data_IF_074943797374
#
_entry.id   IF_074943797374
#
_cell.length_a   1.000
_cell.length_b   1.000
_cell.length_c   1.000
_cell.angle_alpha   90.00
_cell.angle_beta   90.00
_cell.angle_gamma   90.00
#
_symmetry.space_group_name_H-M   'P 1'
#
loop_
_entity.id
_entity.type
_entity.pdbx_description
1 polymer ?
#
# COMPACT_ATOMS: atom_id res chain seq x y z
N UNK A 1 19.13 14.19 19.68
CA UNK A 1 17.96 14.99 19.59
C UNK A 1 17.08 14.91 19.00
N UNK A 2 15.67 14.62 18.92
CA UNK A 2 14.67 14.41 18.65
C UNK A 2 14.54 15.71 17.65
N UNK A 3 14.48 15.66 16.13
CA UNK A 3 14.30 16.72 15.41
C UNK A 3 12.66 16.65 15.00
N UNK A 4 12.27 15.54 15.18
CA UNK A 4 10.86 15.98 14.54
C UNK A 4 9.65 15.25 15.06
N UNK A 5 8.45 15.68 15.23
CA UNK A 5 7.32 14.86 15.47
C UNK A 5 6.41 14.34 14.74
N UNK A 6 5.74 12.97 14.06
CA UNK A 6 4.86 13.12 13.10
C UNK A 6 3.08 12.34 13.86
N UNK A 7 2.44 13.83 13.32
CA UNK A 7 1.07 13.35 13.65
C UNK A 7 0.31 12.91 12.79
N UNK A 8 0.15 11.74 13.36
CA UNK A 8 -0.60 10.76 12.38
C UNK A 8 -2.36 10.92 12.39
N UNK A 9 -2.76 10.32 11.06
CA UNK A 9 -4.31 10.69 10.67
C UNK A 9 -4.66 12.54 10.67
N UNK A 10 -3.87 13.40 10.05
CA UNK A 10 -3.98 14.36 9.61
C UNK A 10 -5.07 15.25 8.83
N UNK A 11 -5.90 15.36 9.37
CA UNK A 11 -7.45 15.86 8.68
C UNK A 11 -7.57 17.16 8.11
N UNK A 12 -6.80 18.45 9.44
CA UNK A 12 -6.90 19.54 9.06
C UNK A 12 -5.69 20.19 9.60
N UNK A 13 -5.49 21.71 9.34
CA UNK A 13 -4.78 22.24 9.81
C UNK A 13 -4.59 22.41 11.47
N UNK A 14 -6.07 22.41 11.69
CA UNK A 14 -6.34 22.55 13.37
C UNK A 14 -4.92 21.95 14.09
N UNK A 15 -5.20 20.03 13.42
CA UNK A 15 -4.24 19.05 14.10
C UNK A 15 -2.46 19.64 14.20
N UNK A 16 -2.56 20.39 13.18
CA UNK A 16 -1.09 20.61 13.74
C UNK A 16 -0.83 21.44 14.51
N UNK A 17 -1.88 22.92 14.41
CA UNK A 17 -1.98 23.79 15.53
C UNK A 17 -1.94 23.43 17.25
N UNK A 18 -2.50 22.37 17.37
CA UNK A 18 -3.19 21.66 18.05
C UNK A 18 -1.72 21.01 18.93
N UNK A 19 -0.79 20.49 17.84
CA UNK A 19 0.87 19.93 18.61
C UNK A 19 1.41 20.47 18.91
N UNK A 20 1.50 22.06 17.92
CA UNK A 20 2.32 23.26 17.83
C UNK A 20 2.30 23.69 19.46
N UNK A 21 0.53 23.89 19.63
CA UNK A 21 0.32 24.46 21.20
C UNK A 21 1.12 23.47 22.11
N UNK A 22 1.15 21.76 22.66
CA UNK A 22 1.53 20.75 22.81
C UNK A 22 2.73 21.16 23.19
N UNK A 23 3.77 21.72 22.38
CA UNK A 23 5.32 21.45 21.92
C UNK A 23 5.44 22.48 22.44
N UNK A 24 4.61 23.81 22.56
CA UNK A 24 5.20 25.50 23.08
C UNK A 24 5.00 24.96 24.91
N UNK A 25 4.29 24.63 25.37
CA UNK A 25 4.07 24.16 26.75
C UNK A 25 5.23 23.97 27.07
N UNK A 26 5.87 22.77 26.47
CA UNK A 26 7.25 21.87 26.83
C UNK A 26 8.51 23.38 25.96
N UNK A 27 8.10 24.21 25.54
CA UNK A 27 9.48 24.54 25.12
C UNK A 27 10.36 24.23 23.86
N UNK A 28 9.45 23.87 23.38
CA UNK A 28 10.12 23.10 21.75
C UNK A 28 9.54 23.57 20.99
N UNK A 29 8.61 24.40 20.94
CA UNK A 29 8.12 25.68 19.47
C UNK A 29 7.88 27.03 20.05
N UNK A 30 8.04 27.79 19.94
CA UNK A 30 8.21 29.27 20.20
C UNK A 30 7.82 30.21 18.94
N UNK A 31 7.72 31.31 18.84
CA UNK A 31 6.88 32.13 17.86
C UNK A 31 8.14 32.84 17.09
N UNK A 32 9.36 31.97 17.17
CA UNK A 32 10.51 32.38 16.17
C UNK A 32 11.62 30.88 15.36
N UNK A 33 10.77 30.04 16.21
CA UNK A 33 11.83 28.55 15.70
C UNK A 33 11.11 28.08 16.22
N UNK A 34 10.68 26.30 15.30
CA UNK A 34 10.44 25.19 15.92
C UNK A 34 11.71 24.76 16.16
N UNK A 35 11.92 23.47 17.28
CA UNK A 35 13.33 22.93 17.50
C UNK A 35 12.79 21.51 17.48
N UNK A 36 11.51 21.10 17.49
CA UNK A 36 11.23 19.81 16.33
C UNK A 36 10.11 20.47 15.67
N UNK A 37 10.42 20.10 14.20
CA UNK A 37 9.31 20.08 13.39
C UNK A 37 8.36 18.91 13.57
N UNK A 38 6.99 19.65 13.14
CA UNK A 38 5.66 19.15 13.38
C UNK A 38 5.52 18.66 11.62
N UNK A 39 5.39 17.62 11.46
CA UNK A 39 5.42 16.60 10.33
C UNK A 39 3.80 15.64 10.40
N UNK A 40 3.14 16.44 9.03
CA UNK A 40 2.02 15.68 8.94
C UNK A 40 1.68 14.60 8.29
N UNK A 41 0.87 13.64 8.47
CA UNK A 41 0.69 12.34 8.14
C UNK A 41 -0.51 12.08 7.39
N UNK A 42 -0.80 12.19 6.05
CA UNK A 42 -1.63 11.81 5.58
C UNK A 42 -1.93 10.39 5.13
N UNK A 43 -2.94 9.90 5.95
CA UNK A 43 -3.28 8.33 5.50
C UNK A 43 -4.41 7.82 4.78
N UNK A 44 -5.71 8.54 4.81
CA UNK A 44 -6.90 7.94 3.99
C UNK A 44 -6.87 8.42 2.47
N UNK A 45 -7.79 8.21 1.72
CA UNK A 45 -8.09 8.91 0.42
C UNK A 45 -7.75 10.33 0.20
N UNK A 46 -9.02 10.73 1.39
CA UNK A 46 -9.27 11.86 2.00
C UNK A 46 -7.96 13.02 2.38
N UNK A 47 -7.81 12.16 3.43
CA UNK A 47 -6.59 13.45 3.64
C UNK A 47 -5.73 13.56 2.45
N UNK A 48 -5.64 12.69 1.81
CA UNK A 48 -4.63 13.17 0.40
C UNK A 48 -5.47 13.79 -0.42
N UNK A 49 -6.35 14.01 -0.71
CA UNK A 49 -6.90 14.66 -1.64
C UNK A 49 -6.97 16.16 -1.14
N UNK A 50 -7.15 16.35 0.19
CA UNK A 50 -6.82 17.37 1.00
C UNK A 50 -5.92 17.67 1.51
N UNK A 51 -4.80 16.84 1.27
CA UNK A 51 -3.64 17.59 1.85
C UNK A 51 -2.47 18.86 0.77
N UNK A 52 -2.86 18.95 0.01
CA UNK A 52 -2.85 20.44 -0.83
C UNK A 52 -3.27 21.51 -0.15
N UNK A 53 -4.65 21.50 0.25
CA UNK A 53 -5.19 22.87 0.68
C UNK A 53 -4.55 22.59 2.33
N UNK A 54 -4.52 21.81 3.36
CA UNK A 54 -4.01 21.89 4.36
C UNK A 54 -2.75 22.46 4.28
N UNK A 55 -2.01 21.86 3.91
CA UNK A 55 -0.21 22.64 3.44
C UNK A 55 -0.08 24.00 2.86
N UNK A 56 -1.56 24.18 1.69
CA UNK A 56 -1.15 25.40 1.69
C UNK A 56 -1.46 26.87 2.39
N UNK A 57 -2.46 26.47 3.53
CA UNK A 57 -3.01 26.96 4.48
C UNK A 57 -1.61 27.24 5.60
N UNK A 58 -1.40 26.21 5.86
CA UNK A 58 -0.09 25.97 6.91
C UNK A 58 1.17 26.88 6.57
N UNK A 59 1.59 26.62 5.11
CA UNK A 59 3.20 27.20 4.48
C UNK A 59 2.38 28.65 4.66
N UNK A 60 1.68 29.71 4.63
CA UNK A 60 1.06 30.28 4.23
C UNK A 60 1.00 31.50 5.67
N UNK A 61 1.04 30.65 7.04
CA UNK A 61 0.89 31.41 8.53
C UNK A 61 2.40 32.28 8.68
N UNK A 62 2.13 33.20 9.17
CA UNK A 62 3.68 33.86 9.47
C UNK A 62 5.00 33.19 10.28
N UNK A 63 3.78 32.88 11.46
CA UNK A 63 5.15 31.84 12.53
C UNK A 63 5.47 31.01 11.50
N UNK A 64 5.03 30.05 11.17
CA UNK A 64 5.07 28.65 10.51
C UNK A 64 6.23 29.24 9.22
N UNK A 65 5.82 30.41 8.51
CA UNK A 65 6.81 30.53 7.81
C UNK A 65 8.52 31.27 8.57
N UNK A 66 7.90 31.72 9.68
CA UNK A 66 9.20 31.60 10.83
C UNK A 66 9.58 30.13 10.79
N UNK A 67 9.34 29.40 11.32
CA UNK A 67 9.78 27.95 11.82
C UNK A 67 10.13 27.25 10.66
N UNK A 68 9.64 27.46 9.38
CA UNK A 68 10.86 27.07 8.32
C UNK A 68 11.95 27.92 7.40
N UNK A 69 12.30 28.86 7.97
CA UNK A 69 13.08 29.62 7.47
C UNK A 69 14.35 29.05 8.01
N UNK A 70 13.80 28.74 9.98
CA UNK A 70 14.65 28.79 10.98
C UNK A 70 15.36 27.00 10.91
N UNK A 71 14.63 26.27 10.14
CA UNK A 71 14.70 24.69 9.38
C UNK A 71 15.27 24.72 7.63
N UNK A 72 16.06 25.99 8.03
CA UNK A 72 16.65 25.50 6.29
C UNK A 72 15.59 25.71 4.74
N UNK A 73 14.86 26.42 5.03
CA UNK A 73 13.30 25.96 4.39
C UNK A 73 12.87 24.86 3.77
N UNK A 74 12.92 24.17 5.02
CA UNK A 74 12.80 22.51 4.44
C UNK A 74 11.67 22.22 5.43
N UNK A 75 10.82 21.23 5.11
CA UNK A 75 9.81 20.52 5.40
C UNK A 75 9.21 19.06 4.78
N UNK A 76 9.00 18.49 5.84
CA UNK A 76 8.77 16.87 5.96
C UNK A 76 7.28 16.55 5.92
N UNK A 77 6.96 15.81 4.88
CA UNK A 77 5.32 15.49 5.03
C UNK A 77 5.38 13.77 4.95
N UNK A 78 4.42 13.05 5.73
CA UNK A 78 4.48 11.72 5.59
C UNK A 78 3.33 11.33 4.90
N UNK A 79 3.31 10.32 4.20
CA UNK A 79 2.48 9.72 3.26
C UNK A 79 1.91 8.15 3.40
N UNK A 80 0.69 7.83 4.15
CA UNK A 80 0.47 6.99 4.37
C UNK A 80 -0.41 5.64 3.01
N UNK A 81 0.32 4.47 3.63
CA UNK A 81 0.11 3.71 2.09
C UNK A 81 -1.10 2.59 2.47
N UNK A 82 -0.90 2.13 3.95
CA UNK A 82 -1.44 0.72 4.18
C UNK A 82 -3.47 1.34 4.35
N UNK A 83 -3.35 2.51 5.18
CA UNK A 83 -4.31 2.79 5.29
C UNK A 83 -5.43 3.85 4.42
N UNK A 84 -4.76 4.02 3.20
CA UNK A 84 -5.58 4.51 2.05
C UNK A 84 -5.87 3.53 1.40
N UNK A 85 -4.58 2.33 1.17
CA UNK A 85 -4.96 0.97 0.00
C UNK A 85 -6.08 0.04 1.02
N UNK A 86 -6.51 0.28 2.16
CA UNK A 86 -7.72 -0.07 3.03
C UNK A 86 -8.90 0.67 2.80
N UNK A 87 -8.86 2.13 2.27
CA UNK A 87 -10.26 2.45 2.43
C UNK A 87 -10.15 2.66 1.22
N UNK A 88 -9.93 2.47 0.09
CA UNK A 88 -10.19 2.54 -1.52
C UNK A 88 -9.45 1.81 -2.52
N UNK A 89 -8.56 0.74 -2.16
CA UNK A 89 -8.07 -0.22 -3.03
C UNK A 89 -7.12 0.33 -3.82
N UNK A 90 -5.68 -0.64 -4.07
CA UNK A 90 -4.88 -0.52 -4.91
C UNK A 90 -4.83 0.45 -5.67
N UNK A 91 -5.64 0.95 -6.72
CA UNK A 91 -5.45 1.93 -7.72
C UNK A 91 -5.53 3.19 -7.08
N UNK A 92 -6.51 3.35 -6.02
CA UNK A 92 -7.17 4.46 -5.68
C UNK A 92 -6.14 5.12 -4.66
N UNK A 93 -5.72 4.29 -4.02
CA UNK A 93 -4.65 4.71 -3.30
C UNK A 93 -2.72 5.09 -3.98
N UNK A 94 -3.20 4.54 -4.93
CA UNK A 94 -1.48 4.51 -5.48
C UNK A 94 -1.85 5.95 -6.40
N UNK A 95 -2.87 6.29 -6.99
CA UNK A 95 -3.20 7.17 -7.85
C UNK A 95 -3.53 8.63 -6.92
N UNK A 96 -3.70 8.80 -5.41
CA UNK A 96 -3.87 9.41 -4.67
C UNK A 96 -2.63 10.25 -4.01
N UNK A 97 -1.80 8.86 -4.00
CA UNK A 97 0.14 9.54 -3.67
C UNK A 97 0.47 9.76 -4.78
N UNK A 98 0.36 9.79 -5.75
CA UNK A 98 0.76 9.83 -6.75
C UNK A 98 0.69 11.94 -6.92
N UNK A 99 -1.18 12.19 -7.18
CA UNK A 99 -1.39 13.06 -7.17
C UNK A 99 -0.58 14.07 -6.22
N UNK A 100 -1.19 13.60 -4.94
CA UNK A 100 -0.50 14.19 -3.65
C UNK A 100 1.16 14.82 -3.23
N UNK A 101 1.92 13.95 -3.92
CA UNK A 101 3.43 14.03 -4.20
C UNK A 101 3.51 15.34 -5.04
N UNK A 102 2.63 15.33 -6.21
CA UNK A 102 2.87 16.22 -7.75
C UNK A 102 2.27 17.46 -7.13
N UNK A 103 0.92 17.80 -6.33
CA UNK A 103 0.80 18.86 -5.89
C UNK A 103 1.59 19.39 -4.61
N UNK A 104 1.86 18.68 -3.47
CA UNK A 104 2.66 19.12 -2.50
C UNK A 104 4.02 19.64 -3.39
N UNK A 105 4.65 18.95 -3.95
CA UNK A 105 5.90 19.67 -4.43
C UNK A 105 6.11 20.58 -5.37
N UNK A 106 4.84 21.59 -5.65
CA UNK A 106 4.43 22.03 -6.62
C UNK A 106 4.56 23.34 -5.41
N UNK A 107 3.36 22.89 -4.68
CA UNK A 107 3.08 24.09 -3.18
C UNK A 107 4.49 24.72 -2.64
N UNK A 108 5.08 23.66 -2.16
CA UNK A 108 6.81 23.94 -1.85
C UNK A 108 7.47 24.23 -2.74
N UNK A 109 7.18 24.56 -4.11
CA UNK A 109 8.32 25.49 -4.98
C UNK A 109 7.80 26.93 -5.12
N UNK A 110 6.24 26.76 -4.88
CA UNK A 110 5.78 28.18 -4.91
C UNK A 110 5.65 28.64 -3.65
N UNK A 111 5.89 28.09 -2.50
CA UNK A 111 6.60 28.73 -1.36
C UNK A 111 8.08 29.46 -1.24
N UNK A 112 9.01 28.51 -2.09
CA UNK A 112 10.41 28.23 -1.42
C UNK A 112 10.75 27.07 -0.48
N UNK A 113 9.20 26.37 -0.50
CA UNK A 113 10.02 25.53 0.73
C UNK A 113 10.23 23.65 -0.17
N UNK A 114 11.28 23.28 0.54
CA UNK A 114 11.87 21.94 0.21
C UNK A 114 10.87 21.09 1.24
N UNK A 115 9.84 20.67 0.12
CA UNK A 115 9.16 19.34 0.72
C UNK A 115 9.70 17.93 0.59
N UNK A 116 10.59 17.10 1.57
CA UNK A 116 10.50 15.48 1.33
C UNK A 116 9.40 14.95 1.90
N UNK A 117 9.59 13.83 1.31
CA UNK A 117 8.59 12.95 1.54
C UNK A 117 8.53 11.52 2.52
N UNK A 118 7.95 11.36 3.39
CA UNK A 118 8.60 10.16 4.40
C UNK A 118 7.71 9.16 4.00
N UNK A 119 7.68 8.17 2.97
CA UNK A 119 7.14 6.91 2.52
C UNK A 119 6.91 6.03 3.67
N UNK A 120 5.68 6.09 4.13
CA UNK A 120 4.92 5.16 5.35
C UNK A 120 4.95 4.11 4.36
N UNK A 121 5.65 3.40 3.58
CA UNK A 121 5.85 2.10 2.58
C UNK A 121 5.33 0.76 3.86
N UNK A 122 5.11 -0.13 3.31
CA UNK A 122 5.54 -1.59 4.24
C UNK A 122 5.85 -2.78 3.27
N UNK A 123 6.41 -3.84 3.50
CA UNK A 123 6.91 -5.05 2.87
C UNK A 123 5.71 -5.32 1.61
N UNK A 124 4.55 -5.58 1.45
CA UNK A 124 3.75 -5.70 0.83
C UNK A 124 3.50 -5.02 0.07
N UNK A 125 2.30 -5.53 -1.33
CA UNK A 125 2.11 -4.32 -2.59
C UNK A 125 0.71 -3.85 -2.07
N UNK A 126 -0.09 -4.22 -1.07
CA UNK A 126 -1.15 -3.27 -0.61
C UNK A 126 -1.04 -2.47 0.82
N UNK A 127 0.37 -2.52 0.82
CA UNK A 127 0.91 -1.57 2.07
C UNK A 127 2.26 -0.88 1.21
N UNK A 128 2.29 -0.42 -0.05
CA UNK A 128 2.94 0.31 -1.27
C UNK A 128 4.52 -0.54 -1.01
N UNK A 129 4.17 -1.67 -0.50
CA UNK A 129 5.62 -2.35 -1.22
C UNK A 129 5.78 -2.45 -2.43
N UNK A 130 7.19 -3.23 -2.90
CA UNK A 130 7.72 -3.98 -4.17
C UNK A 130 9.12 -3.33 -4.26
N UNK A 131 9.64 -3.40 -5.50
CA UNK A 131 10.90 -3.36 -5.88
C UNK A 131 10.97 -1.94 -5.40
N UNK A 132 12.67 -1.81 -4.90
CA UNK A 132 12.75 -0.37 -4.13
C UNK A 132 13.01 0.64 -5.30
N UNK A 133 13.57 0.17 -6.69
CA UNK A 133 14.27 1.06 -7.53
C UNK A 133 13.04 1.39 -8.49
N UNK A 134 12.54 0.73 -9.28
CA UNK A 134 11.22 0.95 -9.65
C UNK A 134 9.91 1.98 -9.03
N UNK A 135 9.73 1.68 -7.30
CA UNK A 135 9.22 2.35 -6.64
C UNK A 135 9.55 3.84 -6.34
N UNK A 136 10.52 3.87 -6.10
CA UNK A 136 12.01 5.33 -6.54
C UNK A 136 11.35 6.04 -7.84
N UNK A 137 11.72 5.39 -8.92
CA UNK A 137 11.94 6.07 -9.83
C UNK A 137 10.76 6.61 -10.90
N UNK A 138 9.97 5.84 -10.29
CA UNK A 138 8.12 5.99 -10.79
C UNK A 138 7.19 6.57 -10.08
N UNK A 139 8.35 7.64 -8.96
CA UNK A 139 7.23 8.71 -8.38
C UNK A 139 7.43 10.07 -9.11
N UNK A 140 6.72 11.10 -8.85
CA UNK A 140 6.38 12.25 -9.76
C UNK A 140 7.90 13.15 -9.36
N UNK A 141 8.08 13.24 -10.90
CA UNK A 141 9.05 14.57 -11.14
C UNK A 141 9.17 15.55 -10.21
N UNK A 142 10.35 15.76 -9.49
CA UNK A 142 10.70 16.61 -8.51
C UNK A 142 10.72 16.54 -7.28
N UNK A 143 9.39 15.17 -6.81
CA UNK A 143 8.91 14.38 -5.68
C UNK A 143 10.24 14.54 -4.76
N UNK A 144 11.36 13.67 -5.30
CA UNK A 144 13.13 13.28 -4.98
C UNK A 144 13.89 14.86 -5.16
N UNK A 145 14.38 15.74 -4.48
CA UNK A 145 15.29 17.02 -4.70
C UNK A 145 16.49 16.42 -4.53
N UNK A 146 16.26 15.99 -2.92
CA UNK A 146 18.44 15.87 -2.22
C UNK A 146 18.33 14.66 -1.54
N UNK A 147 17.29 13.69 -1.04
CA UNK A 147 17.08 12.82 -0.31
C UNK A 147 15.98 11.99 0.15
N UNK A 148 15.22 11.26 -0.01
CA UNK A 148 14.42 10.11 0.30
C UNK A 148 14.13 10.04 1.78
N UNK A 149 12.94 9.39 2.44
CA UNK A 149 12.88 8.80 3.35
C UNK A 149 11.89 7.55 3.47
N UNK A 150 12.25 6.51 3.55
CA UNK A 150 10.98 4.91 3.40
C UNK A 150 11.30 4.45 5.29
N UNK A 151 9.89 4.22 5.65
CA UNK A 151 9.76 3.46 6.36
C UNK A 151 10.57 1.90 5.96
N UNK A 152 11.24 1.20 7.30
CA UNK A 152 11.36 -0.20 6.57
C UNK A 152 10.81 -1.23 7.90
N UNK A 153 9.71 -2.34 7.82
CA UNK A 153 9.81 -3.09 8.77
C UNK A 153 10.85 -3.57 9.20
N UNK A 154 10.82 -4.22 10.90
CA UNK A 154 11.40 -4.57 11.92
C UNK A 154 11.96 -6.05 10.81
N UNK A 155 11.29 -6.85 10.31
CA UNK A 155 11.20 -8.23 10.01
C UNK A 155 11.89 -7.97 8.48
N UNK A 156 11.46 -7.20 7.83
CA UNK A 156 12.34 -7.11 6.58
C UNK A 156 13.78 -6.30 6.74
N UNK A 157 14.28 -5.47 7.72
CA UNK A 157 15.34 -5.18 8.12
C UNK A 157 16.60 -6.38 7.80
N UNK A 158 15.88 -7.38 9.04
CA UNK A 158 16.37 -8.88 8.69
C UNK A 158 16.99 -9.46 7.28
N UNK A 159 15.67 -9.06 6.56
CA UNK A 159 16.09 -10.27 5.34
C UNK A 159 16.79 -9.22 4.55
N UNK A 160 16.76 -7.83 4.38
CA UNK A 160 17.63 -6.82 3.63
C UNK A 160 18.89 -6.42 3.82
N UNK A 161 19.00 -6.76 5.36
CA UNK A 161 20.57 -5.92 5.53
C UNK A 161 21.16 -6.86 6.59
N UNK A 162 20.52 -7.88 6.72
CA UNK A 162 21.12 -9.03 7.67
C UNK A 162 22.35 -9.88 7.22
N UNK A 163 22.14 -9.87 5.67
CA UNK A 163 23.41 -10.60 5.04
C UNK A 163 24.36 -9.33 4.47
N UNK A 164 25.93 -9.24 3.95
CA UNK A 164 26.29 -8.00 3.75
C UNK A 164 26.49 -7.92 2.56
N UNK A 165 25.98 -8.99 1.21
CA UNK A 165 25.88 -8.91 -0.35
C UNK A 165 24.72 -8.87 -0.74
N UNK A 166 23.54 -9.28 0.27
CA UNK A 166 21.96 -8.47 0.18
C UNK A 166 21.87 -7.69 0.52
N UNK A 167 22.61 -6.88 1.86
CA UNK A 167 22.52 -5.32 2.15
C UNK A 167 23.31 -4.46 1.13
N UNK A 168 24.43 -4.98 0.44
CA UNK A 168 25.01 -4.52 -0.37
C UNK A 168 23.91 -3.60 -1.64
N UNK A 169 23.72 -4.99 -2.09
CA UNK A 169 23.09 -4.90 -3.19
C UNK A 169 21.64 -4.21 -2.66
N UNK A 170 20.70 -4.49 -1.69
CA UNK A 170 19.33 -3.68 -1.60
C UNK A 170 19.77 -2.00 -1.24
N UNK A 171 21.26 -1.59 -0.84
CA UNK A 171 21.46 -0.36 -0.51
C UNK A 171 22.21 0.04 -1.67
N UNK A 172 22.18 -0.77 -2.79
CA UNK A 172 23.05 0.16 -4.39
C UNK A 172 21.95 0.63 -4.82
N UNK A 173 20.64 -0.72 -5.02
CA UNK A 173 19.77 -0.35 -5.48
C UNK A 173 18.67 1.24 -4.85
N UNK A 174 18.56 0.87 -3.69
CA UNK A 174 18.21 2.51 -3.08
C UNK A 174 18.77 3.73 -3.25
N UNK A 175 20.08 3.60 -3.68
CA UNK A 175 21.11 5.01 -3.51
C UNK A 175 20.63 5.27 -5.21
N UNK A 176 21.11 3.95 -6.08
CA UNK A 176 21.23 4.23 -7.58
C UNK A 176 19.82 4.76 -7.89
N UNK A 177 18.60 4.39 -7.68
CA UNK A 177 17.51 4.94 -7.92
C UNK A 177 16.79 6.76 -7.83
N UNK A 178 17.73 6.54 -6.17
CA UNK A 178 17.69 8.08 -5.37
C UNK A 178 18.10 8.80 -6.41
N UNK A 179 19.92 8.74 -7.03
CA UNK A 179 20.09 9.64 -7.97
C UNK A 179 19.71 9.47 -9.38
N UNK A 180 19.51 8.78 -9.85
CA UNK A 180 18.77 8.50 -11.18
C UNK A 180 17.73 9.33 -11.06
N UNK A 181 16.49 9.21 -10.28
CA UNK A 181 15.64 10.32 -9.80
C UNK A 181 15.85 11.50 -9.80
N UNK A 182 16.80 12.12 -9.28
CA UNK A 182 17.50 13.33 -9.20
C UNK A 182 17.94 13.88 -10.66
N UNK A 183 18.63 13.19 -11.04
CA UNK A 183 19.47 13.61 -12.28
C UNK A 183 18.66 13.84 -13.60
N UNK A 184 17.80 12.14 -14.09
CA UNK A 184 17.93 11.74 -14.98
C UNK A 184 15.68 12.79 -14.90
N UNK A 185 15.55 13.37 -16.63
CA UNK A 185 14.30 14.03 -16.40
C UNK A 185 13.77 12.66 -17.86
N UNK A 186 13.26 12.10 -17.10
CA UNK A 186 12.44 10.79 -18.05
C UNK A 186 11.25 11.75 -18.29
N UNK A 187 11.07 12.25 -19.28
CA UNK A 187 10.41 13.45 -19.80
C UNK A 187 8.87 12.29 -20.03
N UNK A 188 7.94 12.16 -19.40
CA UNK A 188 6.75 11.64 -20.71
C UNK A 188 6.01 12.88 -21.57
N UNK A 189 6.15 12.91 -22.07
CA UNK A 189 5.72 14.77 -22.89
C UNK A 189 4.50 15.01 -22.22
N UNK A 190 4.45 16.16 -22.37
CA UNK A 190 3.39 17.14 -20.97
C UNK A 190 2.22 16.84 -21.74
N UNK A 191 1.84 16.86 -22.81
CA UNK A 191 0.56 16.87 -23.46
C UNK A 191 0.19 15.23 -23.08
N UNK A 192 0.82 14.14 -23.33
CA UNK A 192 0.63 12.68 -22.98
C UNK A 192 0.18 12.66 -21.75
N UNK A 193 1.08 12.78 -20.84
CA UNK A 193 0.75 12.81 -18.96
C UNK A 193 -0.74 13.61 -19.23
N UNK A 194 -0.95 14.87 -19.46
CA UNK A 194 -2.17 15.26 -18.97
C UNK A 194 -3.55 14.62 -19.29
N UNK A 195 -3.53 13.81 -20.42
CA UNK A 195 -4.39 12.78 -21.20
C UNK A 195 -4.46 11.35 -20.34
N UNK A 196 -3.12 10.85 -19.81
CA UNK A 196 -3.00 9.90 -18.97
C UNK A 196 -3.45 10.18 -17.62
N UNK A 197 -3.35 10.99 -17.35
CA UNK A 197 -4.32 11.80 -16.03
C UNK A 197 -5.63 11.53 -15.83
N UNK A 198 -6.39 12.11 -16.83
CA UNK A 198 -7.93 12.25 -16.60
C UNK A 198 -8.12 10.63 -16.82
N UNK A 199 -7.68 9.45 -17.61
CA UNK A 199 -8.07 8.45 -17.91
C UNK A 199 -7.70 7.82 -16.53
N UNK A 200 -6.65 7.77 -16.11
CA UNK A 200 -6.44 7.52 -14.43
C UNK A 200 -7.18 8.10 -13.59
N UNK A 201 -7.86 9.02 -13.72
CA UNK A 201 -9.24 9.66 -12.72
C UNK A 201 -10.34 8.92 -13.07
N UNK A 202 -10.67 8.47 -14.28
CA UNK A 202 -11.74 8.36 -14.64
C UNK A 202 -11.73 6.50 -14.09
N UNK A 203 -10.72 5.56 -14.55
CA UNK A 203 -10.63 4.10 -13.82
C UNK A 203 -10.03 4.14 -12.46
N UNK A 204 -10.00 4.97 -12.18
CA UNK A 204 -9.55 5.17 -10.74
C UNK A 204 -10.88 5.19 -9.51
N UNK A 205 -11.80 6.39 -10.26
CA UNK A 205 -13.02 6.57 -9.69
C UNK A 205 -14.02 5.39 -9.33
N UNK A 206 -13.81 4.91 -10.73
CA UNK A 206 -14.62 3.14 -11.23
C UNK A 206 -14.15 2.21 -10.05
N UNK A 207 -12.88 1.97 -9.99
CA UNK A 207 -11.92 1.16 -9.16
C UNK A 207 -12.95 1.15 -7.75
N UNK A 208 -12.69 2.56 -6.97
CA UNK A 208 -12.80 3.14 -6.32
C UNK A 208 -14.22 2.38 -5.58
N UNK A 209 -14.89 2.36 -6.44
CA UNK A 209 -16.55 2.59 -6.02
C UNK A 209 -16.71 0.58 -6.12
N UNK A 210 -16.14 -0.12 -7.33
CA UNK A 210 -16.37 -1.24 -7.45
C UNK A 210 -15.19 -1.74 -5.83
N UNK A 211 -14.30 -1.37 -5.52
CA UNK A 211 -13.71 -1.89 -4.16
C UNK A 211 -15.18 -1.72 -2.77
N UNK A 212 -15.41 -0.51 -2.48
CA UNK A 212 -16.08 0.14 -1.79
C UNK A 212 -17.16 -0.87 -1.56
N UNK A 213 -18.24 -0.75 -3.00
CA UNK A 213 -19.39 -1.67 -2.75
C UNK A 213 -19.57 -2.98 -2.15
N UNK A 214 -18.10 -3.64 -2.56
CA UNK A 214 -17.73 -5.34 -1.95
C UNK A 214 -17.47 -4.86 -0.42
N UNK A 215 -16.72 -4.18 -0.06
CA UNK A 215 -15.98 -4.04 1.13
C UNK A 215 -16.58 -3.34 2.20
N UNK A 216 -17.42 -2.37 1.81
CA UNK A 216 -18.18 -1.72 2.85
C UNK A 216 -19.44 -1.63 2.63
N UNK A 217 -19.91 -2.48 1.29
CA UNK A 217 -21.55 -2.06 0.87
C UNK A 217 -22.25 -3.30 0.98
N UNK A 218 -20.98 -4.52 0.45
CA UNK A 218 -21.67 -5.95 0.95
C UNK A 218 -21.92 -6.20 2.76
N UNK A 219 -23.48 -6.86 2.93
CA UNK A 219 -23.57 -6.84 4.39
C UNK A 219 -23.08 -8.02 4.62
N UNK A 220 -22.35 -8.99 4.23
CA UNK A 220 -21.73 -10.29 3.93
C UNK A 220 -20.41 -10.79 4.06
N UNK A 221 -19.86 -9.52 3.38
CA UNK A 221 -18.00 -9.94 3.25
C UNK A 221 -17.72 -9.29 4.71
N UNK A 222 -17.63 -8.68 5.68
CA UNK A 222 -17.60 -8.88 7.07
C UNK A 222 -17.14 -10.68 7.59
N UNK A 223 -18.40 -10.95 7.62
CA UNK A 223 -18.42 -12.78 8.06
C UNK A 223 -17.52 -13.28 7.02
N UNK A 224 -17.63 -13.39 5.91
CA UNK A 224 -16.67 -13.94 4.89
C UNK A 224 -15.11 -13.80 5.04
N UNK A 225 -14.82 -12.70 5.31
CA UNK A 225 -13.21 -12.24 5.69
C UNK A 225 -13.22 -12.58 7.45
N UNK A 226 -14.22 -12.67 8.19
CA UNK A 226 -13.74 -13.14 9.50
C UNK A 226 -13.35 -14.65 9.37
N UNK A 227 -14.28 -15.29 8.61
CA UNK A 227 -14.80 -16.98 8.60
C UNK A 227 -13.60 -17.65 7.70
N UNK A 228 -13.08 -17.07 6.02
CA UNK A 228 -12.66 -17.20 5.28
C UNK A 228 -11.11 -16.89 5.70
N UNK A 229 -10.23 -16.13 6.65
CA UNK A 229 -8.95 -15.89 6.76
C UNK A 229 -8.69 -16.07 8.47
N UNK A 230 -7.44 -16.01 8.71
CA UNK A 230 -7.08 -16.32 9.70
C UNK A 230 -6.67 -15.12 11.00
N UNK A 231 -7.67 -14.01 10.69
CA UNK A 231 -7.61 -12.69 10.80
C UNK A 231 -7.77 -12.92 12.93
N UNK A 232 -8.76 -13.84 13.03
CA UNK A 232 -8.39 -14.14 14.86
C UNK A 232 -7.39 -14.06 15.44
N UNK A 233 -6.37 -15.46 14.69
CA UNK A 233 -5.58 -16.09 15.34
C UNK A 233 -4.48 -14.88 15.00
N UNK A 234 -4.18 -14.28 13.73
CA UNK A 234 -3.39 -13.04 13.59
C UNK A 234 -3.58 -11.75 14.62
N UNK A 235 -4.78 -11.39 15.41
CA UNK A 235 -4.76 -11.10 16.40
C UNK A 235 -4.46 -11.08 17.34
N UNK A 236 -3.75 -12.62 17.87
CA UNK A 236 -3.35 -12.85 19.27
C UNK A 236 -1.65 -12.67 18.98
N UNK A 237 -1.22 -12.58 17.60
CA UNK A 237 0.20 -12.38 17.11
C UNK A 237 0.62 -10.77 17.88
N UNK A 238 1.74 -10.95 18.48
CA UNK A 238 2.50 -9.63 18.52
C UNK A 238 2.93 -9.18 16.99
N UNK A 239 1.78 -8.86 16.13
CA UNK A 239 2.39 -7.94 14.82
C UNK A 239 2.38 -6.91 14.58
N UNK A 240 3.42 -6.20 14.78
CA UNK A 240 3.65 -4.69 14.93
C UNK A 240 3.81 -4.14 16.26
N UNK A 241 3.86 -2.80 16.41
CA UNK A 241 4.16 -1.93 17.76
C UNK A 241 2.78 -1.64 17.97
N UNK A 242 1.64 -2.47 18.03
CA UNK A 242 -0.07 -1.79 18.17
C UNK A 242 -0.47 -3.01 17.94
N UNK A 243 -2.18 -2.86 18.70
CA UNK A 243 -2.65 -4.37 19.10
C UNK A 243 -3.54 -4.49 16.91
N UNK A 244 -4.34 -5.26 17.09
CA UNK A 244 -4.82 -5.71 15.87
C UNK A 244 -6.00 -4.42 15.71
N UNK A 245 -6.67 -4.19 16.69
CA UNK A 245 -7.98 -3.57 16.42
C UNK A 245 -7.96 -2.04 17.70
N UNK A 246 -8.29 -0.86 17.34
CA UNK A 246 -8.64 -0.42 18.36
C UNK A 246 -9.99 -0.35 19.30
N UNK A 247 -10.62 -0.88 18.94
CA UNK A 247 -11.38 -1.28 19.64
C UNK A 247 -12.15 -2.79 19.31
N UNK A 248 -13.50 -3.72 19.66
CA UNK A 248 -13.72 -4.26 19.96
C UNK A 248 -13.97 -4.27 18.35
N UNK A 249 -13.86 -5.30 17.44
CA UNK A 249 -14.37 -5.24 15.68
C UNK A 249 -15.82 -5.66 15.95
N UNK A 250 -16.37 -5.02 14.82
CA UNK A 250 -18.21 -5.45 14.34
C UNK A 250 -17.97 -4.41 13.37
N UNK A 251 -16.89 -4.07 12.22
CA UNK A 251 -16.74 -3.49 11.01
C UNK A 251 -15.41 -3.62 10.31
N UNK A 252 -15.39 -3.41 9.22
CA UNK A 252 -13.89 -3.71 8.50
C UNK A 252 -13.04 -2.24 9.29
N UNK A 253 -14.35 -1.05 9.20
CA UNK A 253 -13.93 0.12 9.26
C UNK A 253 -12.95 0.11 10.68
N UNK A 254 -13.19 -0.52 11.49
CA UNK A 254 -12.81 -0.94 13.01
C UNK A 254 -10.81 -1.16 13.11
N UNK A 255 -10.81 -2.44 11.87
CA UNK A 255 -9.64 -3.22 11.75
C UNK A 255 -8.95 -1.97 11.29
N UNK A 256 -7.36 -2.57 12.24
CA UNK A 256 -6.04 -2.20 11.63
C UNK A 256 -5.50 -2.28 9.90
N UNK A 257 -4.74 -1.52 9.28
CA UNK A 257 -4.29 -1.78 8.12
C UNK A 257 -3.38 -3.11 7.95
N UNK A 258 -2.62 -3.18 8.88
CA UNK A 258 -1.35 -4.15 8.93
C UNK A 258 -2.53 -5.31 8.82
N UNK A 259 -3.31 -5.85 10.07
CA UNK A 259 -3.92 -6.95 10.41
C UNK A 259 -5.00 -7.29 9.39
N UNK A 260 -5.22 -6.47 8.54
CA UNK A 260 -6.11 -6.29 7.21
C UNK A 260 -5.67 -7.35 6.09
N UNK A 261 -4.26 -6.38 5.88
CA UNK A 261 -3.49 -6.86 4.67
C UNK A 261 -2.97 -7.75 4.72
N UNK A 262 -2.29 -8.43 6.11
CA UNK A 262 -1.80 -9.75 6.43
C UNK A 262 -2.54 -10.77 6.45
N UNK A 263 -3.96 -10.73 6.93
CA UNK A 263 -4.91 -11.93 6.83
C UNK A 263 -5.37 -12.18 5.14
N UNK A 264 -5.14 -11.56 4.46
CA UNK A 264 -5.21 -11.25 2.58
C UNK A 264 -3.78 -12.39 2.58
N UNK A 265 -3.07 -12.10 2.81
CA UNK A 265 -1.76 -13.07 2.33
C UNK A 265 -1.66 -14.35 2.68
N UNK A 266 -2.51 -13.99 4.26
CA UNK A 266 -2.33 -15.95 4.95
C UNK A 266 -3.38 -16.48 4.14
N UNK A 267 -4.44 -16.36 3.75
CA UNK A 267 -5.43 -16.84 2.82
C UNK A 267 -5.55 -16.98 1.00
N UNK A 268 -4.10 -16.51 0.47
CA UNK A 268 -3.64 -16.46 -0.65
C UNK A 268 -4.50 -15.62 -1.70
N UNK A 269 -5.56 -15.13 -1.51
CA UNK A 269 -6.27 -14.12 -1.72
C UNK A 269 -5.67 -13.36 -2.50
N UNK A 270 -4.47 -12.06 -1.63
CA UNK A 270 -3.70 -11.23 -1.99
C UNK A 270 -5.02 -9.92 -2.11
N UNK A 271 -6.03 -9.84 -1.73
CA UNK A 271 -7.03 -9.01 -2.20
C UNK A 271 -6.96 -7.43 -2.29
N UNK A 272 -6.26 -6.94 -0.69
CA UNK A 272 -5.64 -5.47 -1.39
C UNK A 272 -4.89 -5.35 -2.26
N UNK A 273 -4.20 -5.93 -2.99
CA UNK A 273 -3.33 -5.83 -3.67
C UNK A 273 -3.73 -5.63 -5.45
N UNK A 274 -5.17 -5.96 -5.73
CA UNK A 274 -5.73 -6.08 -6.82
C UNK A 274 -7.40 -5.71 -7.00
N UNK A 275 -8.03 -6.06 -6.14
CA UNK A 275 -9.23 -6.22 -6.11
C UNK A 275 -9.86 -4.75 -6.84
N UNK A 276 -10.78 -4.94 -7.68
CA UNK A 276 -11.63 -3.68 -8.38
C UNK A 276 -10.11 -3.10 -9.48
N UNK A 277 -9.45 -3.94 -9.88
CA UNK A 277 -8.64 -3.23 -11.31
C UNK A 277 -8.87 -4.19 -12.17
N UNK A 278 -9.08 -5.37 -12.34
CA UNK A 278 -9.68 -5.85 -13.25
C UNK A 278 -11.50 -5.50 -14.18
N UNK A 279 -12.11 -5.15 -13.56
CA UNK A 279 -13.64 -4.64 -13.51
C UNK A 279 -13.35 -3.40 -14.32
N UNK A 280 -12.64 -2.14 -13.73
CA UNK A 280 -12.00 -0.79 -13.71
C UNK A 280 -11.68 -0.88 -15.04
N UNK A 281 -10.34 -1.26 -15.33
CA UNK A 281 -10.21 -1.56 -16.39
C UNK A 281 -10.77 -1.54 -17.76
N UNK A 282 -11.41 -3.03 -17.35
CA UNK A 282 -12.68 -3.24 -18.81
C UNK A 282 -13.75 -2.36 -19.11
N UNK A 283 -13.78 -2.25 -18.12
CA UNK A 283 -15.48 -0.83 -18.34
C UNK A 283 -14.54 0.65 -19.04
N UNK A 284 -12.56 0.84 -18.42
CA UNK A 284 -12.67 1.96 -19.73
C UNK A 284 -12.50 1.08 -21.24
N UNK A 285 -12.06 0.19 -21.13
CA UNK A 285 -11.53 -0.68 -22.56
C UNK A 285 -12.70 -0.62 -23.64
N UNK A 286 -13.87 -1.08 -23.07
CA UNK A 286 -15.68 -1.72 -23.56
C UNK A 286 -15.65 -0.25 -24.13
N UNK A 287 -15.58 0.89 -23.72
CA UNK A 287 -15.97 2.46 -24.20
C UNK A 287 -15.53 2.99 -25.44
N UNK A 288 -14.32 2.19 -26.06
CA UNK A 288 -13.84 2.80 -26.75
C UNK A 288 -12.88 1.30 -27.52
N UNK A 289 -12.78 1.16 -28.97
CA UNK A 289 -11.99 0.53 -28.95
C UNK A 289 -10.22 0.23 -28.97
N UNK A 290 -10.11 1.83 -29.14
CA UNK A 290 -8.44 1.90 -29.20
C UNK A 290 -8.32 2.25 -27.69
N UNK A 291 -9.17 2.18 -26.48
CA UNK A 291 -8.76 2.24 -25.64
C UNK A 291 -7.68 1.21 -24.97
N UNK A 292 -7.84 -0.07 -25.32
CA UNK A 292 -6.88 -1.17 -24.84
C UNK A 292 -5.80 -0.66 -25.39
N UNK A 293 -5.16 -0.35 -27.10
CA UNK A 293 -3.84 0.60 -27.65
C UNK A 293 -3.44 2.12 -26.48
N UNK A 294 -4.29 2.34 -26.12
CA UNK A 294 -3.78 4.06 -25.02
C UNK A 294 -3.40 3.04 -23.88
N UNK A 295 -3.70 2.31 -23.22
CA UNK A 295 -3.10 1.68 -22.05
C UNK A 295 -2.22 1.09 -22.34
N UNK A 296 -1.86 0.20 -23.27
CA UNK A 296 -0.65 0.04 -23.46
C UNK A 296 0.49 0.93 -23.74
N UNK A 297 -0.05 1.68 -24.79
CA UNK A 297 1.05 2.77 -24.66
C UNK A 297 1.00 3.33 -23.81
N UNK A 298 0.36 4.00 -22.56
CA UNK A 298 0.39 4.00 -20.63
C UNK A 298 1.63 3.29 -19.96
N UNK A 299 1.34 2.39 -20.42
CA UNK A 299 2.43 1.23 -19.77
C UNK A 299 3.89 1.44 -19.97
N UNK A 300 3.88 1.30 -21.31
CA UNK A 300 4.96 1.54 -22.28
C UNK A 300 5.75 2.69 -21.92
N UNK A 301 4.97 4.10 -21.59
CA UNK A 301 6.11 5.33 -21.33
C UNK A 301 5.48 5.75 -20.17
N UNK A 302 4.86 5.84 -19.62
CA UNK A 302 4.63 6.02 -18.02
C UNK A 302 4.98 5.46 -16.98
N UNK A 303 6.82 5.41 -16.44
CA UNK A 303 7.26 4.59 -15.51
C UNK A 303 5.91 4.57 -14.02
N UNK A 304 5.39 5.27 -13.85
CA UNK A 304 4.04 5.25 -12.94
C UNK A 304 3.10 4.09 -12.58
N UNK A 305 2.55 4.45 -14.04
CA UNK A 305 1.56 2.74 -14.58
C UNK A 305 2.08 1.96 -14.66
N UNK A 306 2.96 1.64 -15.61
CA UNK A 306 4.28 0.44 -15.83
C UNK A 306 4.41 0.34 -14.15
N UNK A 307 4.90 0.79 -13.01
CA UNK A 307 4.99 -0.02 -12.05
C UNK A 307 4.11 -0.27 -10.84
N UNK A 308 2.60 0.27 -11.35
CA UNK A 308 1.34 0.34 -10.59
C UNK A 308 0.56 -1.30 -11.34
N UNK A 309 0.83 -1.67 -12.42
CA UNK A 309 0.82 -2.73 -13.30
C UNK A 309 1.42 -3.82 -13.21
N UNK A 310 2.78 -3.34 -12.88
CA UNK A 310 4.03 -4.62 -12.56
C UNK A 310 3.60 -5.22 -11.57
N UNK A 311 3.22 -4.55 -10.32
CA UNK A 311 2.61 -4.77 -8.77
C UNK A 311 1.86 -5.74 -8.52
N UNK A 312 0.43 -5.40 -9.55
CA UNK A 312 -0.55 -6.30 -9.55
C UNK A 312 -0.21 -7.67 -10.35
N UNK A 313 0.15 -7.35 -11.25
CA UNK A 313 1.18 -8.98 -12.09
C UNK A 313 1.97 -9.98 -10.80
N UNK A 314 2.88 -9.19 -9.89
CA UNK A 314 3.23 -9.56 -9.04
C UNK A 314 2.65 -10.40 -8.14
N UNK A 315 1.81 -9.32 -7.39
CA UNK A 315 0.69 -10.03 -6.20
C UNK A 315 -0.54 -11.04 -7.13
N UNK A 316 -1.15 -11.00 -8.15
CA UNK A 316 -1.45 -12.54 -8.88
C UNK A 316 -0.49 -13.38 -8.79
N UNK A 317 0.40 -13.66 -9.00
CA UNK A 317 1.12 -14.48 -9.12
C UNK A 317 1.68 -14.79 -7.95
N UNK A 318 1.17 -14.18 -6.99
CA UNK A 318 1.57 -15.11 -5.55
C UNK A 318 0.50 -15.55 -4.91
N UNK A 319 -0.76 -14.94 -5.75
CA UNK A 319 -2.17 -15.43 -5.16
C UNK A 319 -2.15 -16.94 -5.57
N UNK A 320 -3.40 -17.68 -4.97
CA UNK A 320 -4.18 -18.76 -5.31
C UNK A 320 -5.64 -19.41 -4.89
N UNK A 321 -6.05 -19.10 -5.77
CA UNK A 321 -7.45 -19.43 -5.27
C UNK A 321 -8.11 -20.91 -5.73
N UNK A 322 -7.14 -21.43 -5.56
CA UNK A 322 -7.44 -23.16 -4.86
C UNK A 322 -7.06 -23.04 -3.55
N UNK A 323 -6.57 -22.69 -3.13
CA UNK A 323 -6.28 -22.47 -1.39
C UNK A 323 -7.14 -21.16 -0.98
N UNK A 324 -7.46 -20.62 -1.21
CA UNK A 324 -8.09 -19.49 -0.76
C UNK A 324 -9.85 -20.52 -0.76
N UNK A 325 -10.30 -20.90 -1.96
CA UNK A 325 -11.32 -21.58 -1.92
C UNK A 325 -11.30 -22.55 -0.75
N UNK A 326 -10.24 -23.17 -0.07
CA UNK A 326 -9.95 -23.99 1.08
C UNK A 326 -10.41 -23.59 2.43
N UNK A 327 -10.15 -22.36 2.43
CA UNK A 327 -10.20 -21.45 3.21
C UNK A 327 -11.77 -20.43 3.54
N UNK A 328 -12.60 -20.42 1.96
CA UNK A 328 -13.84 -20.19 1.84
C UNK A 328 -14.72 -21.40 2.20
N UNK A 329 -14.41 -22.60 2.25
CA UNK A 329 -15.33 -23.66 3.26
C UNK A 329 -15.54 -23.50 4.45
N UNK A 330 -14.91 -22.59 5.42
CA UNK A 330 -14.48 -22.42 6.55
C UNK A 330 -16.18 -21.16 6.57
N UNK A 331 -16.91 -20.71 5.29
CA UNK A 331 -17.83 -20.23 5.73
C UNK A 331 -19.25 -21.07 5.82
N UNK A 332 -20.26 -20.53 6.78
CA UNK A 332 -21.27 -21.62 7.50
C UNK A 332 -22.45 -21.82 6.29
N UNK A 333 -22.31 -20.52 5.21
CA UNK A 333 -24.08 -19.98 5.04
C UNK A 333 -23.60 -20.07 3.38
N UNK A 334 -24.65 -20.00 2.75
CA UNK A 334 -24.27 -19.95 1.01
C UNK A 334 -23.67 -18.60 1.06
N UNK A 335 -24.75 -17.41 1.12
CA UNK A 335 -24.22 -15.98 1.15
C UNK A 335 -23.13 -15.12 1.63
N UNK A 336 -22.26 -15.80 2.51
CA UNK A 336 -20.73 -15.67 2.34
C UNK A 336 -20.18 -16.44 1.85
N UNK A 337 -20.46 -17.95 1.04
CA UNK A 337 -19.71 -18.15 -0.21
C UNK A 337 -19.65 -17.47 -1.33
N UNK A 338 -20.92 -16.33 -1.65
CA UNK A 338 -21.61 -15.86 -3.16
C UNK A 338 -20.33 -14.44 -2.76
N UNK A 339 -19.64 -14.24 -1.96
CA UNK A 339 -18.94 -13.47 -1.82
C UNK A 339 -17.33 -13.83 -2.73
N UNK A 340 -17.01 -15.06 -1.98
CA UNK A 340 -15.71 -15.67 -2.53
C UNK A 340 -15.90 -15.80 -4.29
N UNK A 341 -17.49 -16.48 -5.13
CA UNK A 341 -17.53 -15.80 -6.07
C UNK A 341 -17.16 -15.07 -6.59
N UNK A 342 -17.76 -13.97 -6.09
CA UNK A 342 -17.34 -12.42 -6.93
C UNK A 342 -15.71 -12.26 -6.65
N UNK A 343 -14.97 -12.43 -5.90
CA UNK A 343 -13.55 -12.19 -5.79
C UNK A 343 -13.07 -13.18 -6.75
N UNK A 344 -13.37 -14.26 -6.90
CA UNK A 344 -12.70 -15.27 -8.53
C UNK A 344 -12.95 -14.60 -9.20
N UNK A 345 -14.01 -14.44 -9.76
CA UNK A 345 -14.60 -13.66 -11.05
C UNK A 345 -13.34 -12.49 -11.25
N UNK A 346 -13.72 -11.52 -10.09
CA UNK A 346 -12.85 -10.43 -10.63
C UNK A 346 -11.37 -10.57 -10.49
N UNK A 347 -10.85 -11.85 -9.72
CA UNK A 347 -9.47 -12.33 -9.77
C UNK A 347 -9.27 -12.60 -11.55
N UNK A 348 -10.29 -13.50 -11.73
CA UNK A 348 -10.22 -14.50 -13.40
C UNK A 348 -9.74 -12.76 -14.34
N UNK A 349 -10.89 -11.90 -14.25
CA UNK A 349 -10.77 -10.71 -15.08
C UNK A 349 -9.47 -9.89 -14.96
N UNK A 350 -9.41 -9.67 -13.59
CA UNK A 350 -8.02 -8.60 -13.27
C UNK A 350 -6.50 -9.43 -14.26
N UNK A 351 -6.81 -10.06 -13.88
CA UNK A 351 -5.33 -11.27 -14.56
C UNK A 351 -5.61 -11.13 -16.03
N UNK A 352 -6.43 -11.54 -16.94
CA UNK A 352 -7.17 -11.39 -18.48
C UNK A 352 -6.77 -9.89 -18.73
N UNK A 353 -6.86 -8.95 -18.25
CA UNK A 353 -7.17 -7.50 -18.25
C UNK A 353 -5.80 -7.15 -18.34
N UNK A 354 -4.95 -6.98 -17.37
CA UNK A 354 -3.21 -6.97 -16.91
C UNK A 354 -2.39 -7.48 -18.02
N UNK A 355 -2.60 -8.67 -18.23
CA UNK A 355 -1.87 -9.46 -19.35
C UNK A 355 -2.37 -8.76 -20.70
N UNK A 356 -3.47 -8.37 -21.03
CA UNK A 356 -4.01 -7.71 -21.93
C UNK A 356 -3.31 -6.53 -22.44
N UNK A 357 -3.36 -5.67 -21.24
CA UNK A 357 -2.79 -4.38 -21.00
C UNK A 357 -1.07 -4.46 -21.50
N UNK A 358 -0.34 -5.46 -20.49
CA UNK A 358 0.92 -5.61 -20.41
C UNK A 358 1.79 -6.28 -22.00
N UNK A 359 0.51 -6.91 -22.80
CA UNK A 359 1.33 -7.56 -23.74
C UNK A 359 1.75 -8.75 -23.36
N UNK A 360 1.61 -9.21 -22.64
CA UNK A 360 2.28 -10.42 -22.40
C UNK A 360 1.50 -12.09 -22.16
N UNK A 361 1.59 -13.30 -22.10
CA UNK A 361 0.79 -14.70 -21.99
C UNK A 361 0.76 -15.06 -20.72
N UNK A 362 1.29 -14.36 -19.78
CA UNK A 362 1.73 -15.49 -18.51
C UNK A 362 1.87 -14.02 -17.56
N UNK A 363 1.54 -14.31 -16.29
CA UNK A 363 2.26 -13.44 -15.09
C UNK A 363 3.73 -13.35 -15.00
N UNK A 364 4.33 -12.51 -14.87
CA UNK A 364 6.12 -12.22 -14.42
C UNK A 364 6.53 -12.79 -15.89
N UNK A 365 6.06 -12.41 -16.97
CA UNK A 365 6.50 -12.38 -18.25
C UNK A 365 8.26 -11.63 -18.06
N UNK A 366 8.09 -10.53 -17.67
CA UNK A 366 9.18 -9.60 -17.86
C UNK A 366 10.17 -9.94 -16.55
N UNK A 367 9.49 -10.58 -15.50
CA UNK A 367 10.47 -10.08 -14.16
C UNK A 367 10.75 -12.05 -13.69
N UNK A 368 11.19 -12.92 -14.77
CA UNK A 368 11.90 -14.38 -14.99
C UNK A 368 12.55 -14.70 -13.52
N UNK A 369 13.40 -13.96 -13.38
CA UNK A 369 13.94 -14.16 -11.44
C UNK A 369 13.14 -14.51 -11.02
N UNK A 370 11.82 -13.42 -10.64
CA UNK A 370 10.87 -13.68 -9.66
C UNK A 370 10.11 -14.54 -9.57
N UNK A 371 9.67 -14.81 -10.86
CA UNK A 371 8.56 -16.03 -11.39
C UNK A 371 9.92 -17.08 -10.82
N UNK A 372 11.00 -17.84 -11.26
CA UNK A 372 11.48 -19.04 -11.07
C UNK A 372 11.44 -18.86 -9.31
N UNK A 373 11.55 -18.03 -8.56
CA UNK A 373 11.52 -18.02 -7.21
C UNK A 373 10.43 -18.36 -6.37
N UNK A 374 9.42 -17.84 -7.63
CA UNK A 374 7.88 -18.38 -6.98
C UNK A 374 8.00 -19.65 -7.57
N UNK A 375 8.21 -19.90 -8.43
CA UNK A 375 7.77 -21.53 -8.59
C UNK A 375 8.68 -22.49 -7.67
N UNK A 376 9.62 -22.16 -7.56
CA UNK A 376 10.47 -22.81 -6.59
C UNK A 376 9.98 -23.06 -5.27
N UNK A 377 9.63 -21.40 -4.44
CA UNK A 377 9.06 -21.45 -3.17
C UNK A 377 7.56 -22.17 -3.14
N UNK A 378 6.78 -21.67 -3.95
CA UNK A 378 5.55 -22.08 -3.38
C UNK A 378 4.81 -23.35 -2.93
N UNK A 379 5.42 -24.32 -3.79
CA UNK A 379 5.47 -25.81 -3.40
C UNK A 379 5.41 -25.84 -1.68
N UNK A 380 6.37 -25.54 -1.42
CA UNK A 380 6.42 -26.01 0.29
C UNK A 380 5.36 -24.63 0.44
N UNK A 381 4.84 -23.64 0.51
CA UNK A 381 4.10 -22.72 1.33
C UNK A 381 2.66 -22.97 0.98
N UNK A 382 2.36 -24.07 0.04
CA UNK A 382 0.88 -24.53 -0.33
C UNK A 382 0.95 -25.37 0.50
N UNK A 383 1.53 -26.24 1.12
CA UNK A 383 1.16 -27.49 2.53
C UNK A 383 1.30 -26.86 3.65
N UNK A 384 1.81 -25.97 3.94
CA UNK A 384 1.50 -25.24 5.14
C UNK A 384 0.37 -24.56 5.21
N UNK A 385 -0.16 -23.88 4.16
CA UNK A 385 -1.47 -23.29 3.97
C UNK A 385 -2.80 -23.99 4.42
N UNK A 386 -2.17 -25.66 3.62
CA UNK A 386 -3.31 -26.85 4.17
C UNK A 386 -3.56 -27.39 5.65
N UNK A 387 -2.29 -27.40 6.22
CA UNK A 387 -1.78 -27.08 7.39
C UNK A 387 -2.56 -26.43 8.64
N UNK A 388 -2.57 -25.16 8.52
CA UNK A 388 -3.24 -23.94 8.75
C UNK A 388 -4.91 -24.42 8.88
N UNK A 389 -5.37 -24.45 7.54
CA UNK A 389 -6.77 -24.76 7.48
C UNK A 389 -7.35 -25.58 8.23
N UNK A 390 -6.26 -27.34 8.45
CA UNK A 390 -6.87 -28.07 9.69
C UNK A 390 -7.18 -27.52 10.57
N UNK A 391 -5.50 -26.61 11.48
CA UNK A 391 -5.34 -26.37 12.57
C UNK A 391 -6.53 -25.69 12.79
N UNK A 392 -6.85 -24.69 12.26
CA UNK A 392 -7.92 -23.56 12.45
C UNK A 392 -9.32 -24.68 12.59
N UNK A 393 -9.54 -25.44 11.66
CA UNK A 393 -11.00 -26.20 11.82
C UNK A 393 -10.41 -26.21 12.73
N UNK A 394 -9.97 -27.13 13.75
CA UNK A 394 -9.96 -28.34 14.76
C UNK A 394 -10.04 -26.84 16.12
N UNK A 395 -9.00 -25.69 16.14
CA UNK A 395 -9.77 -24.66 16.99
C UNK A 395 -11.26 -24.35 17.06
N UNK A 396 -11.69 -24.12 16.02
CA UNK A 396 -13.17 -23.50 16.13
C UNK A 396 -14.01 -24.79 15.80
N UNK A 397 -13.66 -25.58 16.04
CA UNK A 397 -14.65 -27.06 16.55
C UNK A 397 -14.67 -26.98 18.51
N UNK A 398 -13.67 -26.29 18.89
CA UNK A 398 -13.20 -26.18 20.48
C UNK A 398 -12.24 -27.52 21.07
N UNK A 399 -11.31 -27.62 20.05
CA UNK A 399 -10.31 -28.32 20.45
C UNK A 399 -9.68 -27.21 20.97
N UNK A 400 -9.37 -27.33 22.52
CA UNK A 400 -8.69 -26.45 23.47
C UNK A 400 -7.17 -27.01 23.55
N UNK A 401 -6.25 -26.03 23.50
CA UNK A 401 -4.39 -26.95 24.22
C UNK A 401 -3.73 -25.06 23.00
N UNK A 402 -2.73 -25.30 24.35
CA UNK A 402 -1.43 -24.19 24.20
C UNK A 402 -1.00 -24.83 22.91
N UNK A 403 -0.47 -25.77 22.44
CA UNK A 403 0.42 -26.74 21.56
C UNK A 403 -0.75 -26.30 20.39
N UNK A 404 -1.71 -26.38 19.84
CA UNK A 404 -2.67 -25.71 18.99
C UNK A 404 -2.66 -24.06 18.59
N UNK A 405 -2.40 -23.29 19.56
CA UNK A 405 -2.58 -22.36 19.31
C UNK A 405 -1.13 -22.25 18.74
N UNK A 406 -0.26 -22.31 19.08
CA UNK A 406 1.27 -21.87 18.61
C UNK A 406 1.87 -22.84 17.49
N UNK A 407 1.00 -24.09 17.17
CA UNK A 407 1.33 -24.53 15.89
C UNK A 407 0.82 -23.85 14.37
N UNK A 408 -0.71 -22.96 15.42
CA UNK A 408 -1.18 -21.92 14.01
C UNK A 408 -0.31 -21.12 13.94
N UNK A 409 0.27 -20.34 14.91
CA UNK A 409 1.16 -19.57 14.86
C UNK A 409 2.32 -19.58 13.89
N UNK A 410 3.22 -21.14 14.37
CA UNK A 410 4.01 -21.10 13.41
C UNK A 410 3.73 -21.29 11.72
N UNK A 411 2.59 -22.06 11.34
CA UNK A 411 2.10 -21.86 10.22
C UNK A 411 1.91 -20.38 9.53
N UNK A 412 1.55 -19.57 10.06
CA UNK A 412 1.44 -18.18 9.75
C UNK A 412 2.67 -17.39 9.60
N UNK A 413 3.88 -17.82 10.25
CA UNK A 413 5.39 -17.24 10.02
C UNK A 413 5.64 -17.93 8.82
N UNK A 414 5.47 -19.26 8.53
CA UNK A 414 5.98 -20.11 7.65
C UNK A 414 5.25 -19.12 5.79
N UNK A 415 4.06 -19.16 6.36
CA UNK A 415 4.12 -18.55 5.30
C UNK A 415 4.19 -17.09 4.98
N UNK A 416 4.07 -16.22 5.89
CA UNK A 416 4.45 -15.36 5.63
C UNK A 416 5.97 -14.82 5.36
N UNK A 417 6.80 -15.69 5.72
CA UNK A 417 8.13 -15.67 5.23
C UNK A 417 8.13 -16.16 4.53
N UNK A 418 7.99 -16.95 3.51
CA UNK A 418 7.90 -17.74 2.37
C UNK A 418 7.00 -16.95 1.48
N UNK A 419 6.09 -16.58 1.45
CA UNK A 419 5.29 -15.16 0.76
C UNK A 419 6.37 -13.98 0.79
N UNK A 420 7.24 -13.69 1.47
CA UNK A 420 8.25 -12.60 1.88
C UNK A 420 7.21 -11.78 2.18
N UNK A 421 6.07 -11.67 2.80
CA UNK A 421 4.86 -10.68 3.15
C UNK A 421 4.89 -10.46 4.42
N UNK A 422 6.00 -9.76 4.81
CA UNK A 422 5.92 -9.38 5.98
C UNK A 422 5.17 -7.87 6.58
N UNK A 423 4.06 -8.63 7.14
CA UNK A 423 3.09 -7.47 7.91
C UNK A 423 2.61 -6.24 7.32
#
# INVERSE_FOLDING_TARGET
MIKQHIISHTESISDMFELAIMLKEVGLVDTDKARVQIVPLFETIEDLDNSREIMRQYLNYDIVKKWIAANHNYQEIMLGYSDSNKDGGYLSSGWALYKAQNELTEIGSDNGVKITFFHGRGGTVGRGGGPSYEAITSQPFGSIKDRIRLTEQGEVIGNKYGNKDVAYYNLEMLVSATLDRMVTRRIVNSDNLVNYRLIMDEIVADSNLIYRDLVFGNEHFYDYFFAASPIREVSSLNIGSRPAARKTITEISGLRAIPWVFSWSQNRIMFPGWYGVGSAFKHFIDKDEKNLAKLQEMYQSWPFFHSLLSNVDMVLSKSNMNIAFEYAKLCQDEETKEVFATILDEWQLTKNVILAIESHKQLLEDNSYLKASLDYRLPYFNVLNYIQIELIKRQRRGELGENLENLIHITINGVATGLRNSG
#
